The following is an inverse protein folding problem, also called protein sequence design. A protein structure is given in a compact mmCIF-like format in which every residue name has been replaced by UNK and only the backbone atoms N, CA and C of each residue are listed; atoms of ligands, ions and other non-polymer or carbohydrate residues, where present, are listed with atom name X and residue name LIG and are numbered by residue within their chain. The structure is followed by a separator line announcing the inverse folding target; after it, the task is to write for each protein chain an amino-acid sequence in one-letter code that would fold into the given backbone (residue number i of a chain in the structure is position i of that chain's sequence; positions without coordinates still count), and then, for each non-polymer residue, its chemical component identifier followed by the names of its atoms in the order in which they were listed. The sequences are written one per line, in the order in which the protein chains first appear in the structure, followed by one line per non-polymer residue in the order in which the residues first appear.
data_IF_106378677657
#
_entry.id   IF_106378677657
#
_cell.length_a   1.000
_cell.length_b   1.000
_cell.length_c   1.000
_cell.angle_alpha   90.00
_cell.angle_beta   90.00
_cell.angle_gamma   90.00
#
_symmetry.space_group_name_H-M   'P 1'
#
loop_
_entity.id
_entity.type
_entity.pdbx_description
1 polymer ?
#
# COMPACT_ATOMS: atom_id res chain seq x y z
N UNK A 1 6.42 16.57 3.14
CA UNK A 1 5.82 17.60 2.38
C UNK A 1 5.00 18.21 2.62
N UNK A 2 4.73 19.51 2.40
CA UNK A 2 3.66 20.60 2.30
C UNK A 2 2.72 20.31 2.21
N UNK A 3 2.40 19.77 0.83
CA UNK A 3 1.58 19.47 -0.16
C UNK A 3 1.17 17.69 -0.21
N UNK A 4 1.09 17.02 1.12
CA UNK A 4 0.83 15.61 1.16
C UNK A 4 -0.89 15.53 1.15
N UNK A 5 -2.02 15.27 0.14
CA UNK A 5 -2.89 15.35 -0.15
C UNK A 5 -3.26 14.34 1.11
N UNK A 6 -2.87 13.00 1.23
CA UNK A 6 -3.25 12.35 2.10
C UNK A 6 -3.59 12.79 3.83
N UNK A 7 -3.25 13.46 4.10
CA UNK A 7 -3.21 14.17 5.42
C UNK A 7 -4.42 15.06 5.62
N UNK A 8 -5.04 15.54 4.39
CA UNK A 8 -6.71 15.79 4.79
C UNK A 8 -7.39 14.83 4.69
N UNK A 9 -7.07 13.57 4.09
CA UNK A 9 -8.45 12.62 3.80
C UNK A 9 -9.44 12.52 4.73
N UNK A 10 -9.09 12.63 5.95
CA UNK A 10 -10.13 12.58 7.34
C UNK A 10 -10.63 13.49 7.34
N UNK A 11 -10.64 15.06 7.01
CA UNK A 11 -11.17 15.95 7.23
C UNK A 11 -12.29 16.04 6.39
N UNK A 12 -11.40 15.73 4.86
CA UNK A 12 -12.28 15.51 3.66
C UNK A 12 -13.41 14.39 3.21
N UNK A 13 -13.15 13.22 4.52
CA UNK A 13 -14.40 12.13 4.38
C UNK A 13 -14.90 12.98 5.45
N UNK A 14 -15.14 13.56 6.17
CA UNK A 14 -15.99 14.28 7.26
C UNK A 14 -16.58 14.81 6.70
N UNK A 15 -16.40 16.09 5.64
CA UNK A 15 -17.21 17.17 4.86
C UNK A 15 -17.76 16.60 3.96
N UNK A 16 -17.31 15.36 3.39
CA UNK A 16 -18.51 14.87 2.48
C UNK A 16 -19.64 14.06 3.04
N UNK A 17 -19.51 13.66 4.16
CA UNK A 17 -20.74 13.37 5.28
C UNK A 17 -21.37 14.13 5.97
N UNK A 18 -21.14 15.49 6.04
CA UNK A 18 -21.63 16.65 6.35
C UNK A 18 -22.47 17.19 4.49
N UNK A 19 -21.84 17.32 4.02
CA UNK A 19 -22.54 17.69 2.78
C UNK A 19 -23.40 16.44 2.71
N UNK A 20 -23.83 15.39 2.20
CA UNK A 20 -24.73 14.41 2.13
C UNK A 20 -25.62 14.13 2.84
N UNK A 21 -25.73 14.74 4.41
CA UNK A 21 -26.80 15.40 5.39
C UNK A 21 -27.41 16.59 4.18
N UNK A 22 -26.77 16.95 4.45
CA UNK A 22 -27.22 18.58 3.80
C UNK A 22 -28.01 18.38 2.28
N UNK A 23 -27.38 17.33 1.80
CA UNK A 23 -27.92 16.84 0.62
C UNK A 23 -29.70 16.53 0.70
N UNK A 24 -29.28 15.20 1.33
CA UNK A 24 -30.58 14.64 1.83
C UNK A 24 -31.52 15.29 2.23
N UNK A 25 -31.27 16.39 3.77
CA UNK A 25 -32.30 17.69 3.92
C UNK A 25 -32.80 18.10 2.90
N UNK A 26 -31.65 18.88 1.84
CA UNK A 26 -32.30 19.46 0.61
C UNK A 26 -33.50 18.72 -0.41
N UNK A 27 -33.57 18.10 -0.05
CA UNK A 27 -34.40 16.87 -1.31
C UNK A 27 -35.60 16.41 -0.50
N UNK A 28 -35.26 16.19 1.30
CA UNK A 28 -36.49 15.52 1.61
C UNK A 28 -37.15 16.30 2.56
N UNK A 29 -36.91 17.18 3.43
CA UNK A 29 -36.95 18.50 3.86
C UNK A 29 -38.46 18.90 3.60
N UNK A 30 -39.14 18.88 4.58
CA UNK A 30 -40.42 19.48 4.42
C UNK A 30 -40.99 20.84 5.56
N UNK A 31 -41.46 21.62 4.81
CA UNK A 31 -41.43 23.33 5.49
C UNK A 31 -41.74 22.92 6.90
N UNK A 32 -42.64 21.97 7.86
CA UNK A 32 -42.61 21.05 9.17
C UNK A 32 -41.65 21.11 9.69
N UNK A 33 -40.42 20.22 8.97
CA UNK A 33 -39.79 19.73 9.11
C UNK A 33 -38.53 19.43 8.70
N UNK A 34 -37.33 20.65 8.46
CA UNK A 34 -36.63 21.01 7.44
C UNK A 34 -35.55 20.49 7.74
N UNK A 35 -35.07 19.65 8.88
CA UNK A 35 -33.98 18.63 8.89
C UNK A 35 -34.20 17.70 9.33
N UNK A 36 -35.14 17.08 8.86
CA UNK A 36 -35.25 15.31 8.90
C UNK A 36 -33.88 14.57 9.25
N UNK A 37 -32.93 14.49 8.76
CA UNK A 37 -32.09 13.86 8.72
C UNK A 37 -30.73 14.36 9.62
N UNK A 38 -30.68 13.94 10.46
CA UNK A 38 -29.37 14.56 11.47
C UNK A 38 -28.29 13.50 12.42
N UNK A 39 -27.20 14.18 13.13
CA UNK A 39 -26.96 12.76 14.01
C UNK A 39 -27.06 12.21 14.94
N UNK A 40 -28.85 12.89 15.37
CA UNK A 40 -29.30 12.55 16.63
C UNK A 40 -30.32 10.97 16.24
N UNK A 41 -30.67 10.81 14.38
CA UNK A 41 -31.63 9.92 14.28
C UNK A 41 -30.95 9.22 12.71
N UNK A 42 -29.79 9.79 12.36
CA UNK A 42 -28.91 9.16 11.47
C UNK A 42 -27.89 8.32 11.50
N UNK A 43 -27.28 6.54 11.52
CA UNK A 43 -25.80 6.38 11.43
C UNK A 43 -25.48 6.99 10.48
N UNK A 44 -24.07 7.39 10.58
CA UNK A 44 -23.09 7.73 9.45
C UNK A 44 -22.03 6.15 9.69
N UNK A 45 -21.71 5.53 8.76
CA UNK A 45 -20.48 4.20 8.57
C UNK A 45 -19.64 4.62 7.49
N UNK A 46 -18.29 4.99 8.20
CA UNK A 46 -17.11 5.29 7.31
C UNK A 46 -16.99 3.72 6.58
N UNK A 47 -17.00 3.31 5.48
CA UNK A 47 -16.38 1.98 5.07
C UNK A 47 -15.42 1.65 2.97
N UNK A 48 -14.63 1.36 3.67
CA UNK A 48 -13.85 1.15 2.85
C UNK A 48 -12.45 0.10 2.79
N UNK A 49 -11.70 -0.37 1.42
CA UNK A 49 -10.73 -0.89 1.93
C UNK A 49 -9.54 -0.07 0.94
N UNK A 50 -8.42 -0.43 1.62
CA UNK A 50 -7.23 -0.04 1.19
C UNK A 50 -7.33 1.75 1.62
N UNK A 51 -6.37 2.36 1.06
CA UNK A 51 -6.66 4.14 0.88
C UNK A 51 -7.95 4.71 1.37
N UNK A 52 -9.11 3.72 1.02
CA UNK A 52 -10.41 4.80 1.26
C UNK A 52 -10.82 4.15 3.13
N UNK A 53 -9.84 2.86 3.08
CA UNK A 53 -9.84 2.01 4.67
C UNK A 53 -9.37 3.17 5.25
N UNK A 54 -8.42 3.87 4.91
CA UNK A 54 -7.10 4.36 5.65
C UNK A 54 -7.78 5.90 6.05
N UNK A 55 -8.49 5.90 5.29
CA UNK A 55 -9.56 7.84 5.19
C UNK A 55 -10.66 7.55 5.87
N UNK A 56 -11.11 6.70 5.89
CA UNK A 56 -11.99 6.12 7.32
C UNK A 56 -11.90 6.28 8.36
N UNK A 57 -11.03 5.14 8.69
CA UNK A 57 -9.93 5.95 10.69
C UNK A 57 -9.56 6.94 10.53
N UNK A 58 -8.97 7.53 9.64
CA UNK A 58 -8.60 9.06 9.84
C UNK A 58 -9.68 10.09 9.89
N UNK A 59 -10.64 9.82 9.91
CA UNK A 59 -12.14 10.38 9.39
C UNK A 59 -12.37 10.06 11.21
N UNK A 60 -13.04 9.24 11.45
CA UNK A 60 -12.93 9.04 12.88
C UNK A 60 -12.12 9.20 13.51
N UNK A 61 -10.60 9.20 14.07
CA UNK A 61 -9.98 9.76 14.13
C UNK A 61 -9.72 11.96 14.44
N UNK A 62 -10.34 12.42 13.48
CA UNK A 62 -10.31 13.47 13.10
C UNK A 62 -11.77 13.96 13.56
N UNK A 63 -12.92 13.49 13.97
CA UNK A 63 -14.62 13.52 14.49
C UNK A 63 -14.75 14.30 15.80
N UNK A 64 -14.03 15.47 15.86
CA UNK A 64 -14.61 16.33 17.01
C UNK A 64 -16.11 16.65 17.58
N UNK A 65 -17.00 16.31 16.06
CA UNK A 65 -18.31 16.75 16.22
C UNK A 65 -18.93 15.52 16.75
N UNK A 66 -18.35 14.02 16.46
CA UNK A 66 -18.54 12.50 16.65
C UNK A 66 -19.91 12.20 15.25
N UNK A 67 -19.60 12.61 14.43
CA UNK A 67 -20.32 12.64 12.99
C UNK A 67 -20.29 11.00 12.78
N UNK A 68 -18.85 10.62 13.30
CA UNK A 68 -19.23 8.85 12.37
C UNK A 68 -19.29 8.16 13.61
N UNK A 69 -20.34 7.47 13.13
CA UNK A 69 -21.05 6.49 14.57
C UNK A 69 -20.15 5.00 14.52
N UNK A 70 -19.60 4.52 13.22
CA UNK A 70 -18.42 3.22 13.08
C UNK A 70 -18.12 3.71 11.63
N UNK A 71 -16.22 2.60 11.65
CA UNK A 71 -15.81 2.39 10.62
C UNK A 71 -15.73 0.80 10.61
N UNK A 72 -15.67 0.37 8.81
CA UNK A 72 -15.35 -1.10 8.49
C UNK A 72 -14.26 -0.81 7.34
N UNK A 73 -13.24 -1.04 7.75
CA UNK A 73 -11.99 -0.58 7.25
C UNK A 73 -11.42 -2.17 6.71
N UNK A 74 -11.54 -2.21 5.52
CA UNK A 74 -10.92 -3.26 5.07
C UNK A 74 -8.94 -3.53 4.79
N UNK A 75 -8.47 -3.77 4.86
CA UNK A 75 -6.70 -3.64 4.39
C UNK A 75 -6.68 -2.28 4.89
N UNK A 76 -6.59 -1.57 5.64
CA UNK A 76 -6.45 -0.21 5.72
C UNK A 76 -4.74 0.02 5.22
N UNK A 77 -4.47 1.00 4.46
CA UNK A 77 -3.05 1.64 4.84
C UNK A 77 -2.84 2.37 5.50
N UNK A 78 -2.71 1.78 7.24
CA UNK A 78 -2.03 2.50 8.48
C UNK A 78 -0.54 1.92 8.41
N UNK A 79 0.15 3.14 8.63
CA UNK A 79 1.67 2.82 9.19
C UNK A 79 1.48 3.07 11.15
N UNK A 80 2.01 2.25 11.80
CA UNK A 80 2.05 2.36 12.90
C UNK A 80 3.21 3.28 13.64
N UNK A 81 3.44 3.68 14.42
CA UNK A 81 4.83 4.64 14.76
C UNK A 81 5.25 3.40 15.41
N UNK A 82 6.82 3.18 15.50
CA UNK A 82 7.67 2.98 15.32
C UNK A 82 8.07 2.47 17.22
N UNK A 83 7.17 3.11 18.18
CA UNK A 83 7.43 2.74 19.41
C UNK A 83 6.14 1.99 19.58
N UNK A 84 6.86 0.77 19.85
CA UNK A 84 6.71 0.02 20.51
C UNK A 84 5.85 -0.84 21.74
N UNK A 85 5.29 -1.63 21.84
CA UNK A 85 4.31 -2.30 23.24
C UNK A 85 3.16 -3.18 22.33
N UNK A 86 4.01 -3.79 21.72
CA UNK A 86 3.12 -4.46 21.15
C UNK A 86 4.34 -5.79 20.19
N UNK A 87 4.68 -7.04 19.89
CA UNK A 87 4.53 -8.04 19.37
C UNK A 87 4.05 -8.80 18.35
N UNK A 88 5.21 -9.12 17.53
CA UNK A 88 4.23 -9.79 16.02
C UNK A 88 5.20 -11.02 16.07
N UNK A 89 4.46 -11.57 15.92
CA UNK A 89 4.51 -13.66 16.20
C UNK A 89 3.88 -13.91 14.25
N UNK A 90 5.15 -14.69 14.07
CA UNK A 90 4.85 -15.20 12.34
C UNK A 90 5.02 -16.70 12.32
N UNK A 91 3.50 -17.26 12.45
CA UNK A 91 3.77 -18.56 12.42
C UNK A 91 4.38 -18.99 13.90
N UNK A 92 5.28 -20.35 14.05
CA UNK A 92 5.99 -20.77 15.37
C UNK A 92 7.66 -19.78 15.27
N UNK A 93 7.88 -18.95 14.65
CA UNK A 93 8.69 -17.98 14.75
C UNK A 93 8.85 -17.13 16.14
N UNK A 94 10.38 -16.99 16.41
CA UNK A 94 10.31 -16.29 17.80
C UNK A 94 9.13 -14.75 17.46
N UNK A 95 8.86 -14.28 18.76
CA UNK A 95 7.97 -12.86 18.59
C UNK A 95 9.14 -11.66 18.40
N UNK A 96 9.05 -10.62 17.38
CA UNK A 96 9.58 -9.86 16.87
C UNK A 96 8.84 -8.73 17.72
N UNK A 97 9.80 -7.70 18.24
CA UNK A 97 9.34 -6.54 19.08
C UNK A 97 8.72 -5.77 18.23
N UNK A 98 8.31 -5.70 16.71
CA UNK A 98 8.58 -4.61 16.12
C UNK A 98 8.35 -4.93 14.30
N UNK A 99 6.80 -5.37 13.86
CA UNK A 99 6.88 -5.71 12.13
C UNK A 99 7.17 -4.34 11.71
N UNK A 100 7.34 -4.59 10.18
CA UNK A 100 7.44 -3.95 8.99
C UNK A 100 5.62 -3.40 8.78
N UNK A 101 5.30 -2.12 8.43
CA UNK A 101 4.48 -1.89 7.83
C UNK A 101 4.77 -2.30 5.65
N UNK A 102 3.14 -2.62 5.41
CA UNK A 102 2.81 -3.14 3.74
C UNK A 102 3.26 -2.25 3.57
N UNK A 103 3.40 -0.63 3.53
CA UNK A 103 3.86 -0.03 2.90
C UNK A 103 5.82 0.26 2.81
N UNK A 104 6.62 -0.21 4.07
CA UNK A 104 8.28 -0.57 3.72
C UNK A 104 8.17 -1.86 3.10
N UNK A 105 7.13 -2.88 3.06
CA UNK A 105 8.11 -3.97 2.55
C UNK A 105 7.49 -3.50 0.71
N UNK A 106 6.01 -2.89 0.65
CA UNK A 106 6.03 -2.55 -0.85
C UNK A 106 7.00 -1.26 -1.66
N UNK A 107 7.68 -0.73 -0.53
CA UNK A 107 8.83 0.87 -1.17
C UNK A 107 9.83 -0.28 -1.38
N UNK A 108 10.40 -1.34 -0.59
CA UNK A 108 11.29 -1.88 -0.39
C UNK A 108 11.59 -2.95 -1.95
N UNK A 109 10.69 -3.79 -1.88
CA UNK A 109 10.14 -4.12 -3.32
C UNK A 109 10.10 -3.57 -4.56
N UNK A 110 9.79 -2.57 -4.73
CA UNK A 110 9.34 -1.42 -5.72
C UNK A 110 10.73 -1.16 -6.01
N UNK A 111 11.83 -0.96 -5.08
CA UNK A 111 13.27 -0.65 -5.62
C UNK A 111 13.93 -1.41 -6.48
N UNK A 112 13.99 -2.94 -5.57
CA UNK A 112 14.87 -4.46 -5.93
C UNK A 112 14.18 -5.33 -6.73
N UNK A 113 12.54 -5.63 -6.51
CA UNK A 113 12.09 -6.41 -7.37
C UNK A 113 11.96 -6.78 -8.98
N UNK A 114 12.33 -5.38 -9.50
CA UNK A 114 12.66 -5.60 -11.29
C UNK A 114 14.01 -5.99 -11.62
N UNK A 115 14.95 -5.83 -10.56
CA UNK A 115 16.37 -6.11 -10.97
C UNK A 115 16.23 -7.88 -10.49
N UNK A 116 15.76 -7.99 -9.40
CA UNK A 116 15.93 -9.61 -8.81
C UNK A 116 15.19 -10.38 -9.55
N UNK A 117 14.01 -9.62 -10.48
CA UNK A 117 13.44 -10.75 -11.59
C UNK A 117 14.33 -11.47 -12.46
N UNK A 118 15.50 -11.23 -12.66
CA UNK A 118 16.18 -11.24 -13.57
C UNK A 118 17.54 -12.56 -12.80
N UNK A 119 17.15 -12.31 -11.61
CA UNK A 119 18.32 -13.10 -10.98
C UNK A 119 18.26 -14.73 -11.27
N UNK A 120 19.41 -15.38 -11.66
CA UNK A 120 19.57 -17.03 -11.88
C UNK A 120 18.38 -17.85 -11.43
N UNK A 121 18.48 -17.23 -10.12
CA UNK A 121 18.01 -18.51 -9.12
C UNK A 121 16.36 -19.20 -9.53
N UNK A 122 16.09 -20.17 -9.91
CA UNK A 122 15.28 -21.35 -10.40
C UNK A 122 13.78 -21.04 -9.89
N UNK A 123 13.72 -20.98 -8.74
CA UNK A 123 12.40 -20.16 -8.41
C UNK A 123 11.79 -19.19 -8.61
N UNK A 124 12.64 -18.13 -8.82
CA UNK A 124 12.27 -16.74 -9.16
C UNK A 124 12.06 -16.83 -11.01
N UNK A 125 13.17 -17.13 -11.75
CA UNK A 125 13.30 -17.82 -12.95
C UNK A 125 12.03 -18.04 -13.43
N UNK A 126 11.77 -19.43 -12.96
CA UNK A 126 10.14 -20.45 -13.16
C UNK A 126 9.12 -19.40 -13.12
N UNK A 127 8.88 -18.40 -12.47
CA UNK A 127 8.04 -17.57 -11.53
C UNK A 127 7.96 -16.05 -12.14
N UNK A 128 9.11 -15.85 -13.12
CA UNK A 128 9.48 -14.43 -13.63
C UNK A 128 8.40 -14.13 -14.47
N UNK A 129 7.73 -13.13 -14.68
CA UNK A 129 6.82 -12.31 -15.54
C UNK A 129 7.28 -12.22 -16.92
N UNK A 130 8.76 -12.32 -16.51
CA UNK A 130 9.45 -12.24 -17.76
C UNK A 130 9.47 -13.11 -18.38
N UNK A 131 9.17 -14.39 -18.28
CA UNK A 131 9.17 -15.96 -18.86
C UNK A 131 7.69 -16.22 -19.45
N UNK A 132 6.50 -15.29 -18.57
CA UNK A 132 5.36 -15.75 -19.29
C UNK A 132 4.65 -14.04 -20.64
N UNK A 133 5.29 -13.39 -19.99
CA UNK A 133 5.34 -11.82 -20.94
C UNK A 133 6.93 -12.20 -22.09
N UNK A 134 6.68 -12.08 -23.23
CA UNK A 134 8.12 -12.06 -23.96
C UNK A 134 8.24 -10.71 -24.89
N UNK A 135 7.84 -9.71 -23.82
CA UNK A 135 7.95 -7.97 -24.09
C UNK A 135 9.81 -8.15 -24.31
N UNK A 136 9.94 -8.04 -24.82
CA UNK A 136 11.97 -7.59 -24.65
C UNK A 136 11.94 -6.16 -23.88
N UNK A 137 11.12 -5.03 -24.26
CA UNK A 137 10.59 -3.90 -23.77
C UNK A 137 10.99 -4.12 -21.87
N UNK A 138 10.52 -4.89 -21.27
CA UNK A 138 9.69 -5.41 -19.67
C UNK A 138 11.60 -5.87 -19.45
N UNK A 139 12.73 -6.61 -20.00
CA UNK A 139 13.09 -7.20 -19.87
C UNK A 139 14.46 -6.14 -20.27
N UNK A 140 14.92 -5.22 -21.02
CA UNK A 140 15.83 -4.17 -20.99
C UNK A 140 15.12 -2.71 -19.82
N UNK A 141 13.48 -2.85 -19.42
CA UNK A 141 13.20 -1.72 -17.96
C UNK A 141 14.31 -2.23 -16.57
N UNK A 142 13.87 -3.44 -16.83
CA UNK A 142 14.38 -4.76 -15.48
C UNK A 142 16.52 -4.21 -15.49
N UNK A 143 16.76 -4.77 -16.41
CA UNK A 143 18.30 -4.77 -17.07
C UNK A 143 18.53 -3.09 -16.72
N UNK A 144 17.90 -2.13 -17.04
CA UNK A 144 17.90 -0.80 -16.91
C UNK A 144 18.07 -0.40 -15.11
N UNK A 145 16.86 -1.10 -14.37
CA UNK A 145 16.95 -1.07 -13.04
C UNK A 145 18.25 -1.46 -12.65
N UNK A 146 18.92 -2.56 -12.79
CA UNK A 146 19.96 -3.10 -12.15
C UNK A 146 21.47 -2.14 -12.37
N UNK A 147 21.41 -1.45 -14.01
CA UNK A 147 22.32 -0.88 -13.69
C UNK A 147 22.29 0.47 -12.91
N UNK A 148 21.21 0.94 -13.37
CA UNK A 148 20.66 1.92 -12.06
C UNK A 148 20.66 1.78 -10.34
N UNK A 149 20.57 1.09 -10.26
CA UNK A 149 21.25 0.51 -8.70
C UNK A 149 22.35 0.35 -8.26
N UNK A 150 23.09 -0.20 -9.52
CA UNK A 150 24.38 -0.53 -9.10
C UNK A 150 25.53 0.96 -9.11
N UNK A 151 24.66 1.63 -9.79
CA UNK A 151 25.27 2.78 -10.68
C UNK A 151 25.11 3.70 -9.28
N UNK A 152 23.70 3.58 -8.27
CA UNK A 152 23.95 4.48 -6.58
C UNK A 152 24.54 3.63 -5.97
N UNK A 153 25.00 2.31 -6.07
CA UNK A 153 25.90 1.33 -5.02
C UNK A 153 24.76 0.77 -4.00
N UNK A 154 23.74 0.78 -4.81
CA UNK A 154 22.52 -0.12 -4.16
C UNK A 154 22.61 -1.85 -4.23
N UNK A 155 23.34 -2.22 -5.29
CA UNK A 155 23.34 -3.08 -6.16
C UNK A 155 24.88 -3.54 -6.28
N UNK A 156 25.60 -4.31 -5.59
CA UNK A 156 27.03 -5.36 -6.31
C UNK A 156 26.81 -6.20 -7.34
N UNK A 157 27.63 -6.23 -8.22
CA UNK A 157 28.04 -7.26 -9.63
C UNK A 157 28.62 -6.45 -10.66
N UNK A 158 29.53 -7.52 -11.50
CA UNK A 158 30.02 -6.99 -12.56
C UNK A 158 28.87 -7.27 -14.06
N UNK A 159 28.13 -8.39 -13.66
CA UNK A 159 27.05 -8.68 -14.55
C UNK A 159 25.71 -8.25 -14.07
N UNK A 160 24.40 -8.12 -14.76
CA UNK A 160 23.60 -8.05 -14.90
C UNK A 160 22.94 -9.06 -13.59
N UNK A 161 22.85 -10.63 -14.29
CA UNK A 161 23.01 -11.45 -13.08
C UNK A 161 23.39 -11.64 -11.67
N UNK A 162 24.87 -11.19 -11.33
CA UNK A 162 25.10 -11.22 -10.43
C UNK A 162 24.56 -9.73 -9.73
N UNK A 163 23.97 -8.45 -10.00
CA UNK A 163 23.70 -7.51 -9.73
C UNK A 163 22.34 -8.11 -9.06
N UNK A 164 21.34 -9.10 -10.14
CA UNK A 164 20.04 -9.35 -9.86
C UNK A 164 20.29 -10.48 -8.87
N UNK A 165 20.71 -11.24 -8.35
CA UNK A 165 20.79 -12.04 -7.12
C UNK A 165 21.74 -11.14 -5.72
N UNK A 166 22.33 -10.26 -6.22
CA UNK A 166 22.40 -9.43 -5.02
C UNK A 166 20.66 -8.13 -5.00
N UNK A 167 20.25 -8.06 -5.56
CA UNK A 167 18.97 -7.79 -5.18
C UNK A 167 17.90 -8.94 -4.89
N UNK A 168 17.96 -9.64 -5.56
CA UNK A 168 17.63 -10.53 -4.63
C UNK A 168 17.77 -11.45 -2.91
N UNK A 169 19.08 -11.03 -2.49
CA UNK A 169 19.54 -11.46 -1.17
C UNK A 169 19.35 -10.12 -0.48
N UNK A 170 19.05 -9.18 -1.02
CA UNK A 170 18.77 -7.88 0.12
C UNK A 170 17.43 -7.92 -0.20
N UNK A 171 16.46 -8.76 -0.68
CA UNK A 171 14.77 -8.91 -0.34
C UNK A 171 14.76 -9.84 0.01
N UNK A 172 15.54 -10.96 0.46
CA UNK A 172 15.71 -11.77 1.27
C UNK A 172 16.12 -11.55 2.61
N UNK A 173 16.74 -10.42 3.02
CA UNK A 173 17.60 -9.90 4.16
C UNK A 173 16.66 -9.32 4.73
N UNK A 174 15.75 -8.42 3.82
CA UNK A 174 14.84 -7.72 4.35
C UNK A 174 13.11 -8.19 4.78
N UNK A 175 13.30 -9.58 4.34
CA UNK A 175 11.99 -10.30 4.96
C UNK A 175 10.91 -10.95 3.29
N UNK A 176 11.79 -10.76 2.35
CA UNK A 176 10.49 -11.40 1.65
C UNK A 176 11.71 -12.82 1.22
N UNK A 177 10.61 -14.00 1.71
CA UNK A 177 10.94 -15.38 1.71
C UNK A 177 10.66 -15.55 0.33
N UNK A 178 11.45 -17.34 0.19
CA UNK A 178 11.05 -17.74 -1.16
C UNK A 178 9.45 -17.88 -1.59
N UNK A 179 8.72 -18.44 -0.42
CA UNK A 179 7.21 -18.26 -0.40
C UNK A 179 6.29 -17.59 -1.22
N UNK A 180 6.94 -15.69 -1.01
CA UNK A 180 6.71 -14.61 -1.43
C UNK A 180 7.15 -14.62 -3.05
N UNK A 181 7.95 -15.79 -3.48
CA UNK A 181 8.24 -15.05 -4.91
C UNK A 181 7.17 -14.78 -6.00
N UNK A 182 6.22 -15.47 -5.82
CA UNK A 182 5.19 -15.50 -7.22
C UNK A 182 4.62 -14.37 -6.80
N UNK A 183 4.17 -13.55 -5.24
CA UNK A 183 3.75 -12.43 -4.94
C UNK A 183 4.86 -11.16 -5.77
N UNK A 184 6.19 -11.70 -6.04
CA UNK A 184 7.21 -10.59 -5.89
C UNK A 184 6.79 -9.81 -8.06
N UNK A 185 6.75 -11.19 -8.66
CA UNK A 185 6.19 -11.01 -9.94
C UNK A 185 4.77 -10.70 -9.75
N UNK A 186 3.71 -10.72 -9.08
CA UNK A 186 2.53 -10.10 -9.35
C UNK A 186 2.81 -8.48 -9.05
N UNK A 187 3.70 -8.48 -7.57
CA UNK A 187 3.03 -7.01 -7.62
C UNK A 187 4.43 -6.22 -8.39
N UNK A 188 5.24 -7.06 -9.09
CA UNK A 188 6.18 -6.08 -9.97
C UNK A 188 4.84 -5.43 -11.07
N UNK A 189 4.24 -6.85 -11.78
CA UNK A 189 3.07 -6.66 -12.65
C UNK A 189 2.44 -5.44 -12.20
N UNK A 190 1.63 -5.14 -11.02
CA UNK A 190 1.08 -4.00 -10.67
C UNK A 190 2.12 -2.68 -10.25
N UNK A 191 3.06 -2.89 -9.54
CA UNK A 191 3.88 -1.73 -9.58
C UNK A 191 3.90 -1.12 -10.69
N UNK A 192 4.21 -2.11 -12.18
CA UNK A 192 4.77 -1.29 -13.09
C UNK A 192 3.47 -0.70 -13.89
N UNK A 193 2.71 -1.70 -13.71
CA UNK A 193 1.23 -1.35 -14.47
C UNK A 193 0.72 0.26 -14.04
N UNK A 194 0.05 0.32 -15.07
CA UNK A 194 -1.14 1.77 -14.68
C UNK A 194 -1.54 2.07 -13.14
N UNK A 195 -1.28 1.40 -12.55
CA UNK A 195 -2.45 1.53 -11.52
C UNK A 195 -1.42 2.57 -10.77
N UNK A 196 -0.30 1.79 -10.11
CA UNK A 196 0.35 2.27 -8.99
C UNK A 196 1.65 3.27 -10.08
N UNK A 197 1.95 3.05 -11.18
CA UNK A 197 2.88 3.97 -11.78
C UNK A 197 2.43 5.46 -11.67
N UNK A 198 0.65 5.79 -11.14
CA UNK A 198 -0.11 7.09 -10.73
C UNK A 198 0.17 7.02 -10.20
N UNK A 199 0.54 6.48 -8.41
CA UNK A 199 0.93 6.79 -7.34
C UNK A 199 2.12 7.41 -6.95
#
# INVERSE_FOLDING_TARGET
SQQNPEKDWGTDTLSAAKYALYVLNAQFGKADDPVPFNKGNTLIIGGSASNGGAASLRAAEQDSDGLIDGVVASEPMVEMPTTTGYGVQFGDAPESSYGRTLADYTNYGNIYQPCAALAPDAAISETSIYNYITLTAMTARATARCDGLAAKGLVSGATTAERAADALGKLRAYGWTKDNDQMHNAHYALGNGPILSSM
#
